data_IF_145951828676
#
_entry.id   IF_145951828676
#
_cell.length_a   1.000
_cell.length_b   1.000
_cell.length_c   1.000
_cell.angle_alpha   90.00
_cell.angle_beta   90.00
_cell.angle_gamma   90.00
#
_symmetry.space_group_name_H-M   'P 1'
#
loop_
_entity.id
_entity.type
_entity.pdbx_description
1 polymer ?
#
# COMPACT_ATOMS: atom_id res chain seq x y z
N UNK A 1 34.26 -15.50 -28.96
CA UNK A 1 34.26 -14.59 -29.22
C UNK A 1 34.19 -13.23 -28.42
N UNK A 2 34.83 -12.44 -28.32
CA UNK A 2 33.92 -10.93 -27.47
C UNK A 2 33.10 -10.38 -27.89
N UNK A 3 31.81 -10.51 -26.91
CA UNK A 3 30.50 -9.94 -27.17
C UNK A 3 30.68 -8.34 -26.57
N UNK A 4 30.79 -7.25 -27.40
CA UNK A 4 30.97 -6.06 -26.67
C UNK A 4 29.62 -5.31 -26.57
N UNK A 5 28.29 -6.22 -26.88
CA UNK A 5 27.20 -5.80 -26.55
C UNK A 5 27.10 -5.93 -24.92
N UNK A 6 27.60 -6.98 -24.38
CA UNK A 6 27.96 -7.33 -23.10
C UNK A 6 28.25 -5.72 -22.18
N UNK A 7 29.21 -5.17 -22.59
CA UNK A 7 29.67 -3.65 -22.12
C UNK A 7 28.49 -2.79 -21.67
N UNK A 8 27.22 -2.57 -22.80
CA UNK A 8 26.03 -1.96 -22.34
C UNK A 8 24.99 -2.71 -21.96
N UNK A 9 24.98 -3.27 -21.36
CA UNK A 9 24.00 -3.68 -20.47
C UNK A 9 24.18 -3.28 -19.16
N UNK A 10 23.90 -2.80 -18.49
CA UNK A 10 23.72 -2.38 -16.90
C UNK A 10 23.54 -3.54 -16.10
N UNK A 11 24.65 -3.84 -15.41
CA UNK A 11 24.44 -5.18 -14.65
C UNK A 11 23.57 -4.65 -13.28
N UNK A 12 23.12 -3.46 -12.81
CA UNK A 12 22.03 -3.48 -11.79
C UNK A 12 20.74 -3.19 -11.97
N UNK A 13 20.29 -3.76 -13.67
CA UNK A 13 19.22 -3.27 -13.91
C UNK A 13 18.48 -4.89 -13.44
N UNK A 14 19.27 -6.14 -12.71
CA UNK A 14 18.53 -7.03 -12.58
C UNK A 14 17.33 -7.18 -11.72
N UNK A 15 16.33 -7.89 -12.29
CA UNK A 15 14.92 -7.86 -11.16
C UNK A 15 15.67 -8.38 -9.97
N UNK A 16 16.38 -9.49 -9.96
CA UNK A 16 16.96 -10.26 -8.55
C UNK A 16 17.56 -9.92 -7.56
N UNK A 17 17.83 -8.31 -7.51
CA UNK A 17 18.22 -7.01 -6.67
C UNK A 17 17.56 -7.01 -5.98
N UNK A 18 17.27 -7.13 -4.82
CA UNK A 18 16.35 -6.49 -3.85
C UNK A 18 16.79 -5.01 -3.51
N UNK A 19 15.81 -4.27 -3.12
CA UNK A 19 16.19 -2.69 -2.87
C UNK A 19 17.24 -2.83 -1.77
N UNK A 20 16.78 -3.26 -0.69
CA UNK A 20 18.23 -3.42 0.30
C UNK A 20 19.60 -3.82 -0.11
N UNK A 21 19.60 -4.86 -0.85
CA UNK A 21 21.08 -4.95 -1.91
C UNK A 21 21.03 -3.73 -2.30
N UNK A 22 20.51 -2.60 -2.74
CA UNK A 22 20.99 -2.08 -3.94
C UNK A 22 20.89 -0.85 -3.00
N UNK A 23 20.28 -0.67 -2.20
CA UNK A 23 20.40 1.10 -1.29
C UNK A 23 22.12 0.15 -0.65
N UNK A 24 22.50 -0.79 0.51
CA UNK A 24 23.59 -0.75 0.91
C UNK A 24 24.54 -0.79 -0.43
N UNK A 25 24.82 -1.77 -1.06
CA UNK A 25 25.68 -1.32 -2.37
C UNK A 25 25.82 0.19 -3.10
N UNK A 26 24.80 0.91 -2.91
CA UNK A 26 24.81 2.46 -3.39
C UNK A 26 25.56 3.25 -2.16
N UNK A 27 25.13 3.00 -0.78
CA UNK A 27 25.54 4.11 0.08
C UNK A 27 27.29 3.65 0.18
N UNK A 28 27.73 1.91 0.40
CA UNK A 28 29.15 1.66 0.34
C UNK A 28 29.79 2.39 -0.71
N UNK A 29 29.07 2.49 -1.75
CA UNK A 29 29.86 2.95 -3.18
C UNK A 29 30.10 4.52 -2.90
N UNK A 30 29.55 5.12 -2.58
CA UNK A 30 28.38 6.82 -2.23
C UNK A 30 30.35 6.81 -1.37
N UNK A 31 30.20 6.09 -0.60
CA UNK A 31 31.28 6.31 0.82
C UNK A 31 32.71 5.78 0.19
N UNK A 32 33.08 4.54 -0.55
CA UNK A 32 34.11 4.56 -0.95
C UNK A 32 34.50 5.86 -1.72
N UNK A 33 34.10 6.13 -2.80
CA UNK A 33 34.09 7.40 -3.76
C UNK A 33 34.33 8.36 -2.50
N UNK A 34 33.93 8.71 -1.72
CA UNK A 34 34.46 9.82 -0.97
C UNK A 34 35.38 10.32 -0.38
N UNK A 35 35.87 8.96 0.26
CA UNK A 35 36.81 8.47 0.91
C UNK A 35 38.09 8.63 0.64
N UNK A 36 38.04 8.21 -1.40
CA UNK A 36 39.17 8.25 -2.48
C UNK A 36 39.24 9.18 -3.34
N UNK A 37 38.67 10.39 -3.31
CA UNK A 37 38.45 11.70 -3.82
C UNK A 37 39.49 12.68 -4.09
N UNK A 38 40.28 12.42 -4.38
CA UNK A 38 41.96 13.59 -4.48
C UNK A 38 41.30 14.16 -6.00
N UNK A 39 41.32 15.96 -5.59
CA UNK A 39 41.18 16.64 -6.26
C UNK A 39 39.46 16.75 -6.96
N UNK A 40 38.89 15.91 -6.31
CA UNK A 40 37.34 15.82 -6.71
C UNK A 40 37.27 15.41 -7.98
N UNK A 41 37.76 14.45 -8.18
CA UNK A 41 37.59 13.65 -9.65
C UNK A 41 36.16 12.65 -9.63
N UNK A 42 35.69 12.56 -8.48
CA UNK A 42 34.19 11.80 -8.26
C UNK A 42 33.03 12.68 -7.53
N UNK A 43 33.46 14.12 -7.40
CA UNK A 43 31.86 14.81 -6.58
C UNK A 43 30.92 14.35 -7.72
N UNK A 44 31.08 14.99 -9.23
CA UNK A 44 30.08 14.81 -10.16
C UNK A 44 29.09 13.54 -9.94
N UNK A 45 29.75 12.29 -9.60
CA UNK A 45 29.16 10.97 -9.48
C UNK A 45 28.40 10.77 -8.24
N UNK A 46 29.17 11.35 -6.95
CA UNK A 46 28.97 11.20 -5.46
C UNK A 46 27.62 12.05 -5.87
N UNK A 47 27.57 13.46 -6.11
CA UNK A 47 26.50 14.03 -6.19
C UNK A 47 25.05 13.79 -7.01
N UNK A 48 25.26 13.22 -7.91
CA UNK A 48 24.26 12.06 -8.78
C UNK A 48 23.89 10.95 -8.22
N UNK A 49 24.52 9.94 -7.96
CA UNK A 49 24.02 8.77 -6.61
C UNK A 49 23.39 9.88 -5.68
N UNK A 50 24.00 10.58 -4.59
CA UNK A 50 23.47 10.88 -3.50
C UNK A 50 22.00 11.29 -4.17
N UNK A 51 21.65 12.33 -5.33
CA UNK A 51 20.39 12.81 -5.32
C UNK A 51 19.48 11.67 -5.86
N UNK A 52 19.92 10.48 -6.60
CA UNK A 52 18.96 9.47 -7.11
C UNK A 52 18.52 8.74 -6.08
N UNK A 53 19.50 8.10 -4.98
CA UNK A 53 19.30 7.65 -3.87
C UNK A 53 18.23 8.17 -3.00
N UNK A 54 18.55 9.58 -2.87
CA UNK A 54 17.49 10.39 -1.83
C UNK A 54 16.34 10.26 -2.45
N UNK A 55 16.03 10.02 -3.74
CA UNK A 55 14.36 9.84 -4.74
C UNK A 55 14.09 8.78 -4.11
N UNK A 56 14.81 7.46 -4.22
CA UNK A 56 14.70 6.45 -3.66
C UNK A 56 13.98 6.17 -2.66
N UNK A 57 15.11 6.59 -1.25
CA UNK A 57 14.66 6.31 0.19
C UNK A 57 13.38 7.19 0.42
N UNK A 58 12.94 8.64 -0.39
CA UNK A 58 11.71 8.94 -0.15
C UNK A 58 10.50 8.41 -0.56
N UNK A 59 10.42 7.66 -1.94
CA UNK A 59 9.82 7.38 -2.45
C UNK A 59 9.16 5.62 -1.53
N UNK A 60 10.17 5.53 -0.66
CA UNK A 60 9.74 4.03 -0.25
C UNK A 60 9.66 4.11 1.31
N UNK A 61 10.63 5.11 2.29
CA UNK A 61 9.98 4.98 3.49
C UNK A 61 8.57 5.82 4.17
N UNK A 62 7.96 6.40 2.30
CA UNK A 62 6.43 7.29 2.99
C UNK A 62 5.36 6.24 2.71
N UNK A 63 5.55 4.77 1.65
CA UNK A 63 5.00 3.99 1.54
C UNK A 63 4.86 2.68 3.26
N UNK A 64 6.36 2.45 3.55
CA UNK A 64 6.49 1.35 4.59
C UNK A 64 5.06 2.24 5.97
N UNK A 65 5.09 3.51 5.87
CA UNK A 65 4.26 4.21 6.69
C UNK A 65 2.49 3.95 6.69
N UNK A 66 2.50 4.56 5.19
CA UNK A 66 1.16 4.48 4.90
C UNK A 66 0.54 2.74 4.62
N UNK A 67 1.29 1.81 3.94
CA UNK A 67 0.59 0.65 4.44
C UNK A 67 0.13 -0.38 5.57
N UNK A 68 1.03 0.30 6.55
CA UNK A 68 0.74 0.18 7.94
C UNK A 68 -1.02 0.55 8.96
N UNK A 69 -0.98 2.07 8.12
CA UNK A 69 -2.13 2.37 8.17
C UNK A 69 -3.27 2.02 7.04
N UNK A 70 -2.88 1.50 6.42
CA UNK A 70 -3.76 1.07 4.47
C UNK A 70 -4.46 -0.44 5.63
N UNK A 71 -3.32 -1.00 5.73
CA UNK A 71 -3.90 -2.32 6.55
C UNK A 71 -4.71 -2.41 7.50
N UNK A 72 -4.15 -0.98 8.55
CA UNK A 72 -5.21 -1.08 9.88
C UNK A 72 -6.83 -0.53 9.15
N UNK A 73 -7.00 0.02 8.19
CA UNK A 73 -8.25 0.52 7.64
C UNK A 73 -8.73 -0.54 7.10
N UNK A 74 -8.45 -1.23 6.57
CA UNK A 74 -9.36 -2.72 5.36
C UNK A 74 -9.30 -3.50 6.80
N UNK A 75 -8.63 -3.21 7.77
CA UNK A 75 -9.34 -4.46 8.99
C UNK A 75 -10.44 -4.18 9.76
N UNK A 76 -10.60 -2.56 9.71
CA UNK A 76 -11.54 -1.75 10.48
C UNK A 76 -13.06 -1.93 10.03
N UNK A 77 -13.24 -1.61 8.58
CA UNK A 77 -13.58 -1.71 7.59
C UNK A 77 -14.44 -3.60 7.68
N UNK A 78 -13.54 -4.40 7.29
CA UNK A 78 -14.41 -5.81 7.59
C UNK A 78 -14.40 -6.49 8.59
N UNK A 79 -13.53 -5.67 10.16
CA UNK A 79 -14.57 -5.98 11.24
C UNK A 79 -15.99 -4.84 11.45
N UNK A 80 -16.27 -4.09 11.08
CA UNK A 80 -17.35 -3.36 10.94
C UNK A 80 -18.47 -4.50 10.19
N UNK A 81 -17.62 -4.93 8.90
CA UNK A 81 -19.24 -5.58 7.91
C UNK A 81 -18.92 -7.27 9.14
N UNK A 82 -18.27 -7.59 9.23
CA UNK A 82 -18.17 -8.91 10.55
C UNK A 82 -19.34 -8.70 11.26
N UNK A 83 -19.43 -7.80 11.84
CA UNK A 83 -20.49 -7.08 13.10
C UNK A 83 -21.74 -7.10 12.69
N UNK A 84 -21.71 -6.36 11.35
CA UNK A 84 -23.26 -5.61 10.71
C UNK A 84 -24.76 -6.60 10.99
N UNK A 85 -24.03 -8.05 10.46
CA UNK A 85 -25.30 -9.09 10.70
C UNK A 85 -26.25 -9.11 12.17
N UNK A 86 -25.01 -8.98 13.17
CA UNK A 86 -25.85 -9.32 14.58
C UNK A 86 -26.10 -7.96 14.94
N UNK A 87 -25.35 -6.74 14.73
CA UNK A 87 -26.16 -5.18 14.82
C UNK A 87 -27.72 -5.49 14.38
N UNK A 88 -27.58 -5.75 13.45
CA UNK A 88 -29.05 -5.43 12.88
C UNK A 88 -30.15 -6.14 12.40
N UNK A 89 -29.69 -7.41 13.35
CA UNK A 89 -30.59 -8.72 14.37
C UNK A 89 -31.00 -7.75 15.11
N UNK A 90 -30.15 -7.10 16.08
CA UNK A 90 -30.87 -6.89 17.07
C UNK A 90 -31.62 -5.47 17.25
N UNK A 91 -31.38 -4.56 16.13
CA UNK A 91 -31.89 -3.49 16.00
C UNK A 91 -33.22 -4.18 15.14
N UNK A 92 -33.51 -4.90 14.31
CA UNK A 92 -34.42 -5.68 13.89
C UNK A 92 -35.96 -6.10 15.23
N UNK A 93 -34.94 -7.22 16.34
CA UNK A 93 -35.56 -7.42 17.25
C UNK A 93 -36.08 -6.71 18.05
N UNK A 94 -35.36 -5.65 18.82
CA UNK A 94 -35.71 -4.57 18.63
C UNK A 94 -37.63 -3.78 18.35
N UNK A 95 -37.26 -3.59 17.01
CA UNK A 95 -38.49 -2.98 16.61
C UNK A 95 -39.97 -4.10 16.63
N UNK A 96 -39.46 -5.14 16.01
CA UNK A 96 -40.39 -6.27 16.65
C UNK A 96 -40.70 -6.26 17.84
N UNK A 97 -40.47 -5.72 18.99
CA UNK A 97 -40.70 -6.56 19.90
C UNK A 97 -41.78 -5.08 20.73
N UNK A 98 -41.43 -3.95 19.91
CA UNK A 98 -42.09 -2.54 19.99
C UNK A 98 -43.11 -2.54 19.24
N UNK A 99 -43.35 -2.66 17.92
CA UNK A 99 -44.62 -2.46 17.58
C UNK A 99 -44.89 -3.76 16.41
N UNK A 100 -44.30 -5.28 17.03
CA UNK A 100 -44.99 -6.42 16.47
C UNK A 100 -43.96 -6.89 15.05
N UNK A 101 -44.58 -8.00 14.49
CA UNK A 101 -43.21 -8.50 13.70
C UNK A 101 -43.64 -8.43 12.36
N UNK A 102 -45.49 -7.85 11.90
CA UNK A 102 -45.61 -7.38 10.67
C UNK A 102 -46.05 -5.53 11.01
N UNK A 103 -45.33 -4.66 11.58
CA UNK A 103 -45.84 -3.41 11.58
C UNK A 103 -44.52 -2.29 10.50
N UNK A 104 -45.17 -1.20 9.98
CA UNK A 104 -44.65 -0.85 8.65
C UNK A 104 -43.14 -0.42 9.41
N UNK A 105 -42.98 -0.15 10.50
CA UNK A 105 -41.64 0.75 11.02
C UNK A 105 -40.44 -0.62 10.62
N UNK A 106 -40.97 -1.60 11.20
CA UNK A 106 -39.73 -3.00 10.32
C UNK A 106 -39.71 -3.36 9.20
N UNK A 107 -41.09 -2.82 8.45
CA UNK A 107 -40.98 -3.41 6.85
C UNK A 107 -40.08 -2.14 6.22
N UNK A 108 -39.90 -0.77 6.14
CA UNK A 108 -39.69 0.30 6.48
C UNK A 108 -38.08 0.59 6.83
N UNK A 109 -37.83 0.09 7.87
CA UNK A 109 -36.44 -0.02 8.33
C UNK A 109 -35.59 -1.30 7.82
N UNK A 110 -35.88 -2.01 6.99
CA UNK A 110 -35.56 -3.11 6.95
C UNK A 110 -36.35 -3.83 5.00
N UNK A 111 -36.44 -2.77 3.88
CA UNK A 111 -37.61 -3.33 3.00
C UNK A 111 -37.13 -4.18 2.33
N UNK A 112 -35.55 -4.46 2.14
CA UNK A 112 -34.63 -5.57 1.32
C UNK A 112 -34.94 -6.83 2.31
N UNK A 113 -35.13 -6.77 3.50
CA UNK A 113 -34.68 -7.47 5.01
C UNK A 113 -33.19 -7.08 5.29
N UNK A 114 -32.38 -8.09 6.15
CA UNK A 114 -31.46 -7.58 6.96
C UNK A 114 -30.05 -8.44 5.60
N UNK A 115 -30.15 -8.92 4.83
CA UNK A 115 -29.14 -9.33 4.21
C UNK A 115 -28.71 -8.11 3.11
N UNK A 116 -29.57 -7.23 3.03
CA UNK A 116 -29.18 -6.28 2.05
C UNK A 116 -27.99 -5.80 2.91
N UNK A 117 -27.87 -5.17 3.83
CA UNK A 117 -26.70 -4.77 4.51
C UNK A 117 -25.32 -5.23 4.43
N UNK A 118 -25.23 -7.06 3.91
CA UNK A 118 -24.13 -7.58 3.73
C UNK A 118 -23.84 -7.67 2.92
N UNK A 119 -25.12 -7.44 1.31
CA UNK A 119 -24.71 -7.67 0.28
C UNK A 119 -24.41 -6.05 -0.80
N UNK A 120 -24.60 -5.00 -0.36
CA UNK A 120 -24.34 -4.08 -0.57
C UNK A 120 -22.94 -3.54 -0.66
N UNK A 121 -22.59 -3.07 -1.58
CA UNK A 121 -20.87 -2.52 -2.08
C UNK A 121 -20.97 -1.51 -0.52
N UNK A 122 -19.43 -0.96 -0.52
CA UNK A 122 -18.98 -0.26 0.18
C UNK A 122 -19.71 1.08 0.06
N UNK A 123 -19.89 1.80 -1.13
CA UNK A 123 -19.72 2.90 -1.32
C UNK A 123 -21.99 2.97 -1.06
N UNK A 124 -22.30 2.22 -1.27
CA UNK A 124 -23.76 2.24 -1.16
C UNK A 124 -24.34 1.87 0.14
N UNK A 125 -23.22 1.04 1.44
CA UNK A 125 -23.96 0.91 2.63
C UNK A 125 -24.70 1.51 3.14
N UNK A 126 -23.93 3.19 3.05
CA UNK A 126 -24.70 4.21 3.62
C UNK A 126 -26.13 4.43 3.70
N UNK A 127 -27.10 4.12 2.98
CA UNK A 127 -28.14 4.26 2.06
C UNK A 127 -29.13 3.38 3.40
N UNK A 128 -28.76 1.87 3.34
CA UNK A 128 -29.67 0.51 3.85
C UNK A 128 -29.19 1.18 5.38
N UNK A 129 -28.41 1.86 6.10
CA UNK A 129 -27.80 2.13 7.41
C UNK A 129 -28.56 3.63 7.76
N UNK A 130 -28.57 4.19 6.91
CA UNK A 130 -29.35 5.84 6.77
C UNK A 130 -30.90 5.45 7.14
N UNK A 131 -31.73 4.64 6.53
CA UNK A 131 -32.85 3.93 6.71
C UNK A 131 -33.17 3.34 7.55
N UNK A 132 -32.89 2.80 7.88
CA UNK A 132 -32.80 2.13 9.14
C UNK A 132 -32.50 3.19 10.42
N UNK A 133 -31.82 3.93 10.09
CA UNK A 133 -31.56 4.77 11.43
C UNK A 133 -32.92 6.05 11.57
N UNK A 134 -33.30 6.07 10.15
CA UNK A 134 -34.59 7.23 10.36
C UNK A 134 -35.61 6.53 10.83
N UNK A 135 -35.91 5.38 10.73
CA UNK A 135 -36.70 5.07 11.04
C UNK A 135 -36.95 4.76 12.80
N UNK A 136 -35.37 4.24 13.32
CA UNK A 136 -35.09 4.03 14.81
C UNK A 136 -34.97 5.25 15.54
N UNK A 137 -34.89 6.24 14.93
CA UNK A 137 -34.77 7.13 15.65
C UNK A 137 -36.25 8.70 15.44
N UNK A 138 -37.20 7.78 14.68
CA UNK A 138 -38.44 8.49 14.53
C UNK A 138 -39.56 7.60 15.49
N UNK A 139 -39.15 6.58 16.00
CA UNK A 139 -39.54 5.66 16.63
C UNK A 139 -38.85 5.63 18.01
N UNK A 140 -37.94 6.73 18.73
CA UNK A 140 -37.20 6.96 19.69
C UNK A 140 -37.86 6.24 20.88
N UNK A 141 -39.13 7.18 20.97
CA UNK A 141 -39.89 6.85 21.94
C UNK A 141 -40.37 5.67 22.78
N UNK A 142 -40.53 4.68 21.71
CA UNK A 142 -40.67 3.36 21.77
C UNK A 142 -39.90 2.28 21.55
N UNK A 143 -38.61 2.80 21.88
CA UNK A 143 -37.33 1.98 21.52
C UNK A 143 -36.48 2.56 23.22
N UNK A 144 -35.49 1.22 23.42
CA UNK A 144 -34.58 1.64 24.40
C UNK A 144 -33.67 2.20 23.82
N UNK A 145 -33.09 3.26 25.06
CA UNK A 145 -31.85 4.73 24.41
C UNK A 145 -31.19 3.44 23.58
N UNK A 146 -30.40 2.10 24.25
CA UNK A 146 -28.89 1.68 23.67
C UNK A 146 -29.43 1.80 21.88
N UNK A 147 -30.89 0.99 21.36
CA UNK A 147 -31.19 0.83 20.14
C UNK A 147 -31.08 1.65 19.41
N UNK A 148 -31.33 3.15 19.62
CA UNK A 148 -31.11 4.49 19.18
C UNK A 148 -29.71 4.68 19.46
N UNK A 149 -29.24 4.28 19.99
CA UNK A 149 -27.59 4.55 20.18
C UNK A 149 -26.83 4.05 19.40
N UNK A 150 -27.21 2.85 19.06
CA UNK A 150 -26.74 1.13 18.22
C UNK A 150 -26.89 1.63 16.98
N UNK A 151 -27.99 2.25 16.21
CA UNK A 151 -28.40 2.51 15.06
C UNK A 151 -27.61 3.75 14.77
N UNK A 152 -27.35 4.89 15.35
CA UNK A 152 -26.65 5.94 15.00
C UNK A 152 -25.34 5.94 14.87
N UNK A 153 -24.74 5.12 16.12
CA UNK A 153 -23.14 4.56 16.47
C UNK A 153 -23.32 4.11 14.84
N UNK A 154 -23.81 3.13 13.98
CA UNK A 154 -23.78 2.52 13.04
C UNK A 154 -23.18 3.48 11.30
N UNK A 155 -24.46 4.34 11.23
CA UNK A 155 -24.13 5.04 10.64
C UNK A 155 -22.96 5.99 10.54
N UNK A 156 -22.50 6.35 11.79
CA UNK A 156 -21.24 7.53 11.93
C UNK A 156 -20.33 6.97 12.04
N UNK A 157 -20.31 5.67 12.32
CA UNK A 157 -18.98 4.33 12.55
C UNK A 157 -18.80 4.32 10.89
N UNK A 158 -19.48 3.78 10.40
CA UNK A 158 -19.21 3.55 8.71
C UNK A 158 -19.26 4.64 7.97
N UNK A 159 -19.24 6.01 8.13
CA UNK A 159 -18.84 7.19 7.25
C UNK A 159 -17.42 7.43 7.81
N UNK A 160 -17.46 7.22 9.22
CA UNK A 160 -15.87 7.71 9.51
C UNK A 160 -14.78 6.73 8.98
N UNK A 161 -15.43 5.05 9.10
CA UNK A 161 -14.18 4.10 8.52
C UNK A 161 -14.07 4.34 6.83
N UNK A 162 -15.17 4.63 6.07
CA UNK A 162 -15.16 4.65 4.57
C UNK A 162 -14.22 6.08 4.09
N UNK A 163 -14.58 6.97 5.02
CA UNK A 163 -13.87 8.50 4.82
C UNK A 163 -12.26 8.20 4.87
N UNK A 164 -11.80 7.36 5.65
CA UNK A 164 -10.48 6.84 6.25
C UNK A 164 -9.88 6.74 5.62
N UNK A 165 -10.79 5.06 4.89
CA UNK A 165 -10.11 4.37 3.95
C UNK A 165 -10.14 5.03 2.45
N UNK A 166 -11.03 5.71 2.26
CA UNK A 166 -10.53 6.83 1.28
C UNK A 166 -8.94 7.33 0.98
N UNK A 167 -9.42 8.02 1.93
CA UNK A 167 -8.38 9.05 2.19
C UNK A 167 -7.03 8.45 2.61
N UNK A 168 -6.96 6.84 2.76
CA UNK A 168 -5.58 6.51 3.09
C UNK A 168 -5.44 5.50 1.67
N UNK A 169 -6.59 5.57 0.80
CA UNK A 169 -5.96 5.29 -0.52
C UNK A 169 -5.38 6.22 -1.43
N UNK A 170 -6.15 7.43 -1.16
CA UNK A 170 -5.67 8.42 -2.18
C UNK A 170 -4.34 8.92 -1.35
N UNK A 171 -3.89 8.63 0.05
CA UNK A 171 -2.54 8.92 0.27
C UNK A 171 -1.23 7.93 -0.46
N UNK A 172 -1.99 8.00 -1.32
CA UNK A 172 -0.68 6.78 -2.12
C UNK A 172 0.16 7.99 -2.60
N UNK A 173 1.29 9.09 -1.81
CA UNK A 173 2.14 9.74 -1.89
C UNK A 173 2.92 9.56 -3.28
N UNK A 174 3.14 8.30 -3.43
CA UNK A 174 4.18 8.06 -4.91
C UNK A 174 3.23 6.71 -5.47
N UNK A 175 3.12 6.65 -6.87
CA UNK A 175 2.83 5.74 -7.55
C UNK A 175 3.61 4.51 -7.97
N UNK A 176 3.36 3.38 -8.38
CA UNK A 176 3.84 2.65 -8.48
C UNK A 176 5.01 2.38 -9.69
N UNK A 177 4.45 3.24 -10.73
CA UNK A 177 5.16 4.17 -11.78
C UNK A 177 6.61 4.96 -11.08
N UNK A 178 6.00 5.48 -10.34
CA UNK A 178 7.30 6.40 -9.72
C UNK A 178 7.94 5.81 -9.03
N UNK A 179 7.85 4.95 -8.31
CA UNK A 179 9.25 4.03 -7.35
C UNK A 179 9.68 3.20 -8.67
N UNK A 180 9.40 2.07 -9.88
CA UNK A 180 10.05 2.07 -10.59
C UNK A 180 10.79 3.11 -11.26
N UNK A 181 10.53 4.26 -11.62
CA UNK A 181 11.32 5.14 -12.35
C UNK A 181 12.55 6.03 -11.57
N UNK A 182 12.25 5.78 -10.14
CA UNK A 182 12.93 6.12 -9.04
C UNK A 182 14.48 5.01 -9.36
N UNK A 183 13.58 4.03 -8.85
CA UNK A 183 14.74 2.33 -9.10
C UNK A 183 15.56 2.33 -10.39
N UNK A 184 14.92 2.57 -11.39
CA UNK A 184 15.60 2.82 -12.69
C UNK A 184 16.57 3.85 -12.72
N UNK A 185 16.57 5.11 -12.72
CA UNK A 185 17.36 6.48 -12.16
C UNK A 185 18.37 5.78 -11.27
N UNK A 186 18.17 5.64 -10.33
CA UNK A 186 19.52 5.01 -9.59
C UNK A 186 20.31 3.71 -10.19
N UNK A 187 19.73 3.05 -10.70
CA UNK A 187 20.40 2.13 -11.30
C UNK A 187 21.25 2.66 -12.53
N UNK A 188 20.51 3.33 -13.33
CA UNK A 188 21.67 4.19 -14.58
C UNK A 188 22.35 4.99 -13.66
N UNK A 189 22.57 5.77 -13.05
CA UNK A 189 23.99 6.25 -11.84
C UNK A 189 24.73 5.33 -11.79
N UNK A 190 23.92 4.30 -11.08
CA UNK A 190 24.97 3.50 -10.38
C UNK A 190 26.09 2.99 -11.97
N UNK A 191 25.20 2.97 -13.02
CA UNK A 191 25.78 2.08 -14.20
C UNK A 191 27.09 3.39 -14.56
N UNK A 192 26.13 4.42 -15.02
CA UNK A 192 27.59 5.43 -14.97
C UNK A 192 28.71 5.72 -13.99
N UNK A 193 28.22 5.62 -13.05
CA UNK A 193 29.55 5.37 -12.19
C UNK A 193 30.56 4.29 -12.35
N UNK A 194 30.17 2.95 -12.60
CA UNK A 194 30.71 2.02 -13.28
C UNK A 194 31.68 2.98 -14.24
N UNK A 195 30.95 3.20 -15.73
CA UNK A 195 31.67 3.72 -16.25
C UNK A 195 32.85 4.82 -16.20
N UNK A 196 32.53 5.73 -15.07
CA UNK A 196 33.42 6.86 -14.93
C UNK A 196 34.78 6.33 -13.77
N UNK A 197 34.18 4.83 -13.16
CA UNK A 197 35.30 4.36 -12.46
C UNK A 197 36.34 3.52 -13.78
N UNK A 198 35.63 2.87 -14.74
CA UNK A 198 36.77 2.64 -16.23
C UNK A 198 37.28 3.28 -16.78
N UNK A 199 36.84 4.39 -16.77
CA UNK A 199 37.87 5.79 -17.74
C UNK A 199 38.74 6.43 -16.64
N UNK A 200 38.61 6.57 -15.85
CA UNK A 200 39.31 6.95 -14.83
C UNK A 200 40.40 5.77 -14.67
N UNK A 201 40.18 4.25 -13.82
CA UNK A 201 41.15 3.52 -13.87
C UNK A 201 41.01 2.72 -14.80
N UNK A 202 41.92 2.79 -16.27
CA UNK A 202 42.01 2.07 -17.42
C UNK A 202 42.70 0.87 -16.76
N UNK A 203 42.23 -0.44 -16.96
CA UNK A 203 42.88 -1.58 -16.69
C UNK A 203 43.30 -1.72 -15.44
N UNK A 204 42.83 -1.33 -14.30
CA UNK A 204 42.72 -1.45 -13.07
C UNK A 204 42.08 -2.17 -12.53
N UNK A 205 41.25 -3.49 -12.31
CA UNK A 205 40.51 -4.03 -11.84
C UNK A 205 40.26 -4.04 -10.47
N UNK A 206 41.54 -3.98 -9.75
CA UNK A 206 41.12 -3.61 -7.99
C UNK A 206 41.08 -2.46 -7.75
N UNK A 207 40.95 -1.56 -8.77
CA UNK A 207 39.86 0.04 -8.08
C UNK A 207 38.30 -0.32 -8.25
N UNK A 208 38.38 -1.22 -9.14
CA UNK A 208 36.49 -0.88 -9.10
C UNK A 208 36.40 -2.16 -7.89
N UNK A 209 36.62 -3.07 -7.35
CA UNK A 209 36.88 -3.75 -6.43
C UNK A 209 36.53 -2.53 -5.11
N UNK A 210 37.92 -1.75 -5.21
CA UNK A 210 37.95 -1.21 -3.93
C UNK A 210 36.40 0.04 -3.78
N UNK A 211 35.92 0.85 -4.79
CA UNK A 211 34.60 1.46 -4.77
C UNK A 211 33.46 1.01 -4.92
N UNK A 212 33.43 -0.28 -5.38
CA UNK A 212 32.42 -0.76 -5.95
C UNK A 212 32.07 -2.55 -5.10
N UNK A 213 31.84 -2.93 -4.20
CA UNK A 213 31.68 -4.03 -3.56
C UNK A 213 30.68 -5.10 -4.30
N UNK A 214 31.03 -5.88 -5.43
CA UNK A 214 30.16 -6.53 -5.93
C UNK A 214 29.40 -7.64 -5.02
N UNK A 215 29.87 -8.34 -3.84
CA UNK A 215 29.36 -9.10 -3.03
C UNK A 215 28.28 -8.30 -2.75
N UNK A 216 28.16 -7.41 -2.15
CA UNK A 216 26.56 -6.79 -1.57
C UNK A 216 25.53 -7.14 -2.39
N UNK A 217 25.74 -7.32 -3.66
CA UNK A 217 24.72 -7.98 -4.86
C UNK A 217 24.49 -9.05 -4.53
N UNK A 218 25.26 -10.14 -3.75
CA UNK A 218 25.70 -11.45 -4.32
C UNK A 218 24.30 -11.60 -3.43
N UNK A 219 23.25 -12.31 -2.79
CA UNK A 219 22.44 -13.39 -2.06
C UNK A 219 22.92 -12.77 -0.68
N UNK A 220 21.46 -12.22 -0.37
CA UNK A 220 20.55 -11.82 0.98
C UNK A 220 19.32 -12.42 1.09
N UNK A 221 19.15 -13.47 1.51
CA UNK A 221 17.83 -13.60 1.70
C UNK A 221 16.43 -12.63 1.65
N UNK A 222 15.43 -12.33 0.64
CA UNK A 222 14.65 -11.37 0.89
C UNK A 222 14.14 -11.19 2.61
N UNK A 223 14.10 -9.92 3.18
CA UNK A 223 12.69 -9.45 4.18
C UNK A 223 12.23 -10.63 4.50
N UNK A 224 10.73 -11.17 5.32
CA UNK A 224 9.99 -11.59 4.98
C UNK A 224 8.99 -9.98 5.04
N UNK A 225 8.64 -10.05 3.39
CA UNK A 225 7.77 -8.67 3.81
C UNK A 225 7.89 -8.19 2.09
N UNK A 226 8.39 -8.50 1.37
CA UNK A 226 8.35 -8.26 0.11
C UNK A 226 7.32 -8.84 -0.84
N UNK A 227 6.51 -9.29 -0.21
CA UNK A 227 5.09 -10.11 -0.51
C UNK A 227 4.15 -9.24 -1.67
N UNK A 228 4.75 -8.83 -3.39
CA UNK A 228 4.09 -8.37 -4.47
C UNK A 228 3.00 -8.43 -3.68
N UNK A 229 1.74 -7.04 -3.83
CA UNK A 229 0.55 -6.82 -4.04
C UNK A 229 -0.33 -7.12 -4.78
N UNK A 230 -0.79 -8.94 -4.67
CA UNK A 230 -1.60 -9.46 -5.69
C UNK A 230 -2.80 -9.17 -5.18
N UNK A 231 -3.22 -8.12 -5.75
CA UNK A 231 -4.35 -7.03 -5.95
C UNK A 231 -5.12 -7.49 -7.67
N UNK A 232 -5.63 -8.13 -8.06
CA UNK A 232 -6.29 -8.23 -9.45
C UNK A 232 -6.86 -9.66 -9.90
N UNK A 233 -6.79 -10.85 -8.91
CA UNK A 233 -7.75 -11.46 -9.48
C UNK A 233 -9.35 -11.13 -10.14
N UNK A 234 -9.98 -11.16 -10.75
CA UNK A 234 -11.31 -10.90 -11.18
C UNK A 234 -11.66 -12.45 -10.90
N UNK A 235 -12.87 -12.64 -10.18
CA UNK A 235 -13.63 -13.34 -10.17
C UNK A 235 -14.23 -14.22 -11.55
N UNK A 236 -13.80 -15.27 -12.04
CA UNK A 236 -14.22 -15.89 -12.77
C UNK A 236 -16.26 -16.02 -13.14
N UNK A 237 -16.73 -15.92 -14.42
CA UNK A 237 -18.11 -15.61 -14.15
C UNK A 237 -18.27 -17.41 -13.99
N UNK A 238 -19.40 -17.61 -13.58
CA UNK A 238 -19.93 -19.21 -12.95
C UNK A 238 -19.80 -19.88 -14.66
N UNK A 239 -19.70 -20.80 -14.83
CA UNK A 239 -19.64 -21.73 -15.97
C UNK A 239 -21.18 -22.07 -16.19
N UNK A 240 -22.22 -21.79 -16.85
CA UNK A 240 -23.50 -22.74 -17.33
C UNK A 240 -23.16 -24.07 -17.32
N UNK A 241 -24.25 -25.14 -16.17
CA UNK A 241 -24.32 -26.13 -16.45
C UNK A 241 -25.73 -26.20 -16.19
#
# INVERSE_FOLDING_TARGET
MRQLINFFKNPFDSADISLAELSAFTTDTIGNLQADNPGGVHDARIAALTAAYSVVETCHSADFASLGTRKARKTAKRLFRDGLPAATDRIEGALKAAFGPQAAEVQQAFPEGRSAFSRVTDDHLHVPLGAMNDIVAASAASLTPAIVTLSAGLVSSWETIHTQSEEATAAKSHTEVEKRAAREALQLQLYITLAHLMLTYPAQPAKLEQYMKQHLLEDHPAAPGEDEDDEGGEPEPPAEE
#
